data_IF_754296149135
#
_entry.id   IF_754296149135
#
_cell.length_a   1.000
_cell.length_b   1.000
_cell.length_c   1.000
_cell.angle_alpha   90.00
_cell.angle_beta   90.00
_cell.angle_gamma   90.00
#
_symmetry.space_group_name_H-M   'P 1'
#
loop_
_entity.id
_entity.type
_entity.pdbx_description
1 polymer ?
#
# COMPACT_ATOMS: atom_id res chain seq x y z
N UNK A 1 -13.17 -0.01 10.65
CA UNK A 1 -13.33 1.32 11.96
C UNK A 1 -14.37 1.06 13.32
N UNK A 2 -15.72 1.10 12.57
CA UNK A 2 -17.12 0.67 13.50
C UNK A 2 -16.64 -0.55 14.58
N UNK A 3 -16.35 -1.45 13.85
CA UNK A 3 -16.58 -2.96 14.53
C UNK A 3 -15.48 -3.08 15.78
N UNK A 4 -14.16 -2.17 15.50
CA UNK A 4 -12.93 -2.45 16.51
C UNK A 4 -13.55 -1.46 17.79
N UNK A 5 -14.02 0.12 16.87
CA UNK A 5 -14.96 0.85 18.44
C UNK A 5 -15.29 -0.06 19.24
N UNK A 6 -16.40 -0.36 18.34
CA UNK A 6 -17.71 -1.22 19.28
C UNK A 6 -17.45 -2.75 19.92
N UNK A 7 -16.03 -2.67 19.90
CA UNK A 7 -15.33 -4.32 20.35
C UNK A 7 -15.93 -5.41 19.70
N UNK A 8 -16.43 -5.32 18.79
CA UNK A 8 -16.79 -6.34 17.55
C UNK A 8 -15.75 -7.12 16.82
N UNK A 9 -14.35 -6.83 17.17
CA UNK A 9 -13.81 -7.32 16.33
C UNK A 9 -12.20 -6.78 17.21
N UNK A 10 -10.76 -7.57 16.67
CA UNK A 10 -9.86 -7.40 17.61
C UNK A 10 -8.85 -6.67 17.18
N UNK A 11 -8.94 -7.32 15.82
CA UNK A 11 -7.38 -6.23 14.87
C UNK A 11 -8.38 -5.33 13.76
N UNK A 12 -7.82 -4.43 13.16
CA UNK A 12 -7.97 -4.26 11.94
C UNK A 12 -6.77 -4.08 10.93
N UNK A 13 -6.67 -3.86 9.86
CA UNK A 13 -5.50 -3.78 8.84
C UNK A 13 -6.26 -2.59 7.62
N UNK A 14 -5.35 -1.81 7.51
CA UNK A 14 -5.72 -0.49 6.90
C UNK A 14 -4.77 0.36 6.51
N UNK A 15 -5.19 1.57 5.90
CA UNK A 15 -3.89 2.72 5.59
C UNK A 15 -3.12 3.66 7.05
N UNK A 16 -2.47 3.99 6.85
CA UNK A 16 -1.64 4.62 7.98
C UNK A 16 -2.76 6.04 8.61
N UNK A 17 -3.22 6.60 7.52
CA UNK A 17 -4.12 7.71 7.45
C UNK A 17 -5.23 7.17 8.12
N UNK A 18 -5.87 6.46 8.08
CA UNK A 18 -7.01 5.88 8.41
C UNK A 18 -7.03 5.47 10.19
N UNK A 19 -5.92 4.99 10.39
CA UNK A 19 -5.65 4.81 11.99
C UNK A 19 -4.82 5.57 12.67
N UNK A 20 -4.55 6.46 12.19
CA UNK A 20 -3.72 7.20 12.43
C UNK A 20 -4.13 8.01 14.23
N UNK A 21 -5.37 8.74 13.92
CA UNK A 21 -6.04 9.42 15.13
C UNK A 21 -5.94 8.81 16.30
N UNK A 22 -6.90 7.18 16.24
CA UNK A 22 -7.11 6.61 17.18
C UNK A 22 -5.52 5.71 17.87
N UNK A 23 -4.86 6.00 17.19
CA UNK A 23 -3.56 5.18 18.00
C UNK A 23 -2.57 6.15 18.73
N UNK A 24 -2.96 8.25 17.87
CA UNK A 24 -2.35 8.59 18.76
C UNK A 24 -3.55 9.37 19.98
N UNK A 25 -4.40 8.69 20.05
CA UNK A 25 -5.31 9.25 20.94
C UNK A 25 -5.53 7.65 22.19
N UNK A 26 -4.82 6.96 21.87
CA UNK A 26 -4.45 5.78 22.56
C UNK A 26 -5.86 4.93 22.58
N UNK A 27 -6.92 4.97 22.04
CA UNK A 27 -7.74 4.29 21.44
C UNK A 27 -7.76 2.71 20.83
N UNK A 28 -6.50 2.76 20.42
CA UNK A 28 -5.83 2.06 19.47
C UNK A 28 -3.98 1.91 19.61
N UNK A 29 -3.81 0.31 19.95
CA UNK A 29 -2.75 0.41 19.49
C UNK A 29 -1.92 0.05 18.15
N UNK A 30 -1.09 0.81 17.82
CA UNK A 30 -0.40 0.09 16.60
C UNK A 30 0.60 -0.68 16.74
N UNK A 31 0.30 -2.01 16.14
CA UNK A 31 0.82 -2.97 16.13
C UNK A 31 2.10 -3.13 15.15
N UNK A 32 1.93 -2.48 13.90
CA UNK A 32 3.41 -2.70 12.45
C UNK A 32 2.74 -1.93 11.52
N UNK A 33 3.88 -1.41 10.86
CA UNK A 33 3.28 -0.40 9.64
C UNK A 33 4.24 -1.77 8.66
N UNK A 34 3.01 -1.94 7.20
CA UNK A 34 3.36 -2.72 6.18
C UNK A 34 3.99 -1.54 5.14
N UNK A 35 5.41 -1.64 5.04
CA UNK A 35 6.20 -0.68 4.64
C UNK A 35 7.44 -1.27 4.30
N UNK A 36 7.92 -1.50 2.77
CA UNK A 36 9.67 -2.03 2.86
C UNK A 36 10.26 -1.53 3.57
N UNK A 37 10.40 -0.05 3.96
CA UNK A 37 11.35 0.10 5.10
C UNK A 37 10.53 1.26 5.28
N UNK A 38 11.61 1.89 6.47
CA UNK A 38 11.86 3.24 6.99
C UNK A 38 10.58 3.05 8.19
N UNK A 39 10.58 4.60 8.91
CA UNK A 39 9.00 4.49 9.76
C UNK A 39 7.80 4.96 8.51
N UNK A 40 6.80 4.98 9.53
CA UNK A 40 5.65 6.18 8.93
C UNK A 40 5.73 7.32 8.94
N UNK A 41 4.69 8.07 8.25
CA UNK A 41 5.19 9.31 8.21
C UNK A 41 4.27 10.13 9.69
N UNK A 42 3.09 9.44 9.98
CA UNK A 42 2.40 10.01 10.53
C UNK A 42 2.18 9.16 11.83
N UNK A 43 2.39 7.99 12.13
CA UNK A 43 3.08 7.22 13.20
C UNK A 43 4.52 6.45 13.43
N UNK A 44 5.35 7.75 13.86
CA UNK A 44 7.08 7.07 13.01
C UNK A 44 7.29 6.77 14.55
N UNK A 45 6.78 5.95 15.50
CA UNK A 45 6.53 5.13 16.91
C UNK A 45 6.88 3.94 16.37
N UNK A 46 5.58 3.93 15.22
CA UNK A 46 5.47 2.21 15.23
C UNK A 46 6.26 1.52 14.36
N UNK A 47 7.01 0.40 14.42
CA UNK A 47 7.39 -0.33 14.01
C UNK A 47 7.15 -1.04 12.12
N UNK A 48 8.24 -0.76 11.21
CA UNK A 48 7.87 -1.14 9.96
C UNK A 48 7.44 -2.75 10.10
N UNK A 49 7.04 -3.46 9.19
CA UNK A 49 7.28 -5.25 9.07
C UNK A 49 8.57 -5.38 9.11
N UNK A 50 9.51 -5.12 8.30
CA UNK A 50 10.93 -5.50 8.36
C UNK A 50 11.75 -5.31 9.76
N UNK A 51 11.36 -4.03 10.37
CA UNK A 51 11.95 -4.11 11.84
C UNK A 51 11.43 -4.79 12.79
N UNK A 52 9.58 -5.04 12.88
CA UNK A 52 9.01 -6.45 14.07
C UNK A 52 10.11 -8.02 13.30
N UNK A 53 9.57 -8.25 11.58
CA UNK A 53 9.58 -9.08 11.52
C UNK A 53 10.72 -9.45 10.46
N UNK A 54 12.13 -9.12 10.52
CA UNK A 54 12.61 -9.19 9.01
C UNK A 54 12.57 -10.47 8.37
N UNK A 55 12.24 -11.49 8.59
CA UNK A 55 11.61 -12.56 8.43
C UNK A 55 10.78 -12.34 6.94
N UNK A 56 9.82 -11.13 7.07
CA UNK A 56 8.57 -10.87 6.67
C UNK A 56 8.79 -9.89 5.54
N UNK A 57 9.79 -9.57 5.39
CA UNK A 57 10.20 -8.82 4.19
C UNK A 57 9.54 -8.62 2.91
N UNK A 58 9.64 -9.49 2.61
CA UNK A 58 8.48 -10.04 0.83
C UNK A 58 7.14 -10.23 1.01
N UNK A 59 6.65 -10.15 2.82
CA UNK A 59 5.24 -9.42 2.46
C UNK A 59 4.97 -7.90 2.77
N UNK A 60 5.86 -6.99 2.81
CA UNK A 60 5.79 -5.94 2.64
C UNK A 60 5.47 -5.42 1.20
N UNK A 61 6.01 -5.92 0.80
CA UNK A 61 6.26 -5.77 -0.84
C UNK A 61 4.93 -6.52 -1.66
N UNK A 62 4.45 -7.51 -1.04
CA UNK A 62 2.79 -8.22 -1.77
C UNK A 62 1.62 -7.14 -0.95
N UNK A 63 1.97 -6.63 0.24
CA UNK A 63 0.60 -6.25 1.17
C UNK A 63 0.81 -4.50 0.73
N UNK A 64 1.59 -3.80 0.08
CA UNK A 64 1.92 -2.81 0.02
C UNK A 64 0.66 -2.29 -0.55
N UNK A 65 -0.26 -0.71 -1.00
CA UNK A 65 -1.29 -0.29 -1.25
C UNK A 65 -0.36 0.03 -2.63
N UNK A 66 -1.03 -0.07 -3.72
CA UNK A 66 -0.41 0.21 -5.24
C UNK A 66 -1.63 1.18 -5.88
N UNK A 67 -1.48 1.85 -6.64
CA UNK A 67 -2.56 2.60 -7.38
C UNK A 67 -1.72 2.33 -8.59
N UNK A 68 -2.32 1.60 -10.02
CA UNK A 68 -1.64 1.32 -11.39
C UNK A 68 -2.62 1.99 -12.29
N UNK A 69 -1.85 2.87 -13.20
CA UNK A 69 -2.59 3.05 -14.61
C UNK A 69 -2.39 1.87 -15.38
N UNK A 70 -2.81 1.69 -16.25
CA UNK A 70 -2.84 0.39 -16.95
C UNK A 70 -3.33 0.56 -18.40
N UNK A 71 -3.30 0.14 -19.56
CA UNK A 71 -3.92 0.46 -20.96
C UNK A 71 -4.38 -0.68 -21.13
N UNK A 72 -4.98 -1.08 -22.42
CA UNK A 72 -5.10 -2.68 -22.72
C UNK A 72 -4.09 -3.05 -23.78
N UNK A 73 -4.00 -4.29 -23.75
CA UNK A 73 -2.80 -4.97 -24.65
C UNK A 73 -2.82 -4.74 -25.61
N UNK A 74 -1.59 -4.25 -26.61
CA UNK A 74 -1.68 -3.69 -27.88
C UNK A 74 -1.74 -2.31 -28.21
N UNK A 75 -2.03 -1.47 -26.95
CA UNK A 75 -2.08 0.11 -27.09
C UNK A 75 -0.98 0.30 -27.37
N UNK A 76 -0.85 1.66 -28.84
CA UNK A 76 0.08 1.83 -29.54
C UNK A 76 1.56 2.80 -28.71
N UNK A 77 2.44 2.55 -29.23
CA UNK A 77 3.64 3.00 -27.86
C UNK A 77 3.57 4.68 -28.24
N UNK A 78 3.23 4.92 -28.91
CA UNK A 78 2.96 6.88 -28.67
C UNK A 78 2.36 6.79 -27.96
N UNK A 79 1.32 6.16 -27.98
CA UNK A 79 -0.28 6.76 -27.06
C UNK A 79 -0.09 6.32 -25.37
N UNK A 80 1.19 5.02 -25.58
CA UNK A 80 1.89 4.75 -23.93
C UNK A 80 2.51 5.79 -23.58
N UNK A 81 3.38 6.46 -24.28
CA UNK A 81 4.43 7.93 -24.15
C UNK A 81 3.53 8.60 -23.54
N UNK A 82 2.55 9.47 -24.29
CA UNK A 82 1.70 10.05 -23.90
C UNK A 82 1.29 9.89 -22.40
N UNK A 83 0.64 8.72 -22.19
CA UNK A 83 0.14 8.38 -20.90
C UNK A 83 1.00 8.64 -19.55
N UNK A 84 2.17 7.62 -20.03
CA UNK A 84 3.41 8.06 -19.12
C UNK A 84 4.00 9.14 -18.73
N UNK A 85 4.06 9.85 -19.79
CA UNK A 85 4.66 11.84 -19.32
C UNK A 85 3.46 12.52 -18.84
N UNK A 86 2.26 12.41 -19.10
CA UNK A 86 1.17 12.54 -17.84
C UNK A 86 1.30 12.60 -17.11
N UNK A 87 0.94 11.06 -16.22
CA UNK A 87 1.22 10.57 -15.23
C UNK A 87 2.29 10.95 -14.70
N UNK A 88 3.24 11.60 -14.78
CA UNK A 88 4.72 11.93 -14.30
C UNK A 88 4.54 13.33 -13.80
N UNK A 89 4.08 13.92 -15.12
CA UNK A 89 3.76 15.20 -14.69
C UNK A 89 2.69 15.60 -13.66
N UNK A 90 1.84 14.99 -13.69
CA UNK A 90 0.80 15.17 -12.61
C UNK A 90 1.14 14.74 -11.32
N UNK A 91 2.15 13.57 -11.17
CA UNK A 91 2.92 13.07 -9.56
C UNK A 91 3.74 14.55 -9.38
N UNK A 92 4.15 15.02 -10.09
CA UNK A 92 4.97 16.06 -10.01
C UNK A 92 4.67 17.65 -9.57
N UNK A 93 3.34 17.43 -9.79
CA UNK A 93 2.57 18.90 -10.09
C UNK A 93 2.65 19.62 -8.36
N UNK A 94 3.12 20.41 -7.92
CA UNK A 94 3.47 21.30 -6.35
C UNK A 94 1.99 21.35 -5.58
N UNK A 95 1.27 21.85 -6.65
CA UNK A 95 -0.05 22.24 -5.58
C UNK A 95 -0.87 20.62 -5.28
N UNK A 96 -0.86 20.17 -6.29
CA UNK A 96 -1.08 18.79 -5.39
C UNK A 96 -0.58 17.83 -4.85
N UNK A 97 1.12 18.18 -4.68
CA UNK A 97 1.62 17.68 -3.40
C UNK A 97 1.66 18.92 -2.40
N UNK A 98 1.31 19.04 -2.41
CA UNK A 98 0.66 20.33 -1.30
C UNK A 98 -0.98 20.05 -0.31
N UNK A 99 -1.43 19.92 -1.30
CA UNK A 99 -2.47 19.30 -1.20
C UNK A 99 -2.81 17.71 0.13
N UNK A 100 -1.85 17.38 -0.52
CA UNK A 100 -1.57 15.94 -0.09
C UNK A 100 -1.02 16.06 1.26
N UNK A 101 0.17 17.02 0.83
CA UNK A 101 0.60 16.71 2.73
C UNK A 101 -0.14 17.44 3.51
N UNK A 102 -1.23 18.30 2.86
CA UNK A 102 -1.73 19.14 3.92
C UNK A 102 -3.10 18.12 4.54
N UNK A 103 -3.62 17.17 4.02
CA UNK A 103 -4.13 16.27 3.80
C UNK A 103 -3.65 14.94 4.74
N UNK A 104 -2.31 15.22 4.72
CA UNK A 104 -1.27 13.96 5.09
C UNK A 104 -1.63 12.32 4.20
N UNK A 105 -1.66 12.45 3.20
CA UNK A 105 -1.94 11.56 2.15
C UNK A 105 -0.39 11.61 1.60
N UNK A 106 0.13 10.49 1.78
CA UNK A 106 1.26 9.69 1.24
C UNK A 106 1.48 9.89 0.09
N UNK A 107 1.98 10.71 -1.07
CA UNK A 107 1.94 10.28 -2.21
C UNK A 107 3.25 9.96 -2.82
N UNK A 108 3.53 8.89 -2.80
CA UNK A 108 4.93 8.12 -3.88
C UNK A 108 5.03 7.52 -5.44
N UNK A 109 5.52 8.26 -6.28
CA UNK A 109 5.36 7.71 -7.39
C UNK A 109 6.52 7.52 -7.81
N UNK A 110 6.16 5.69 -8.78
CA UNK A 110 6.97 4.76 -9.20
C UNK A 110 7.11 4.79 -11.05
N UNK A 111 7.86 4.48 -11.51
CA UNK A 111 7.83 4.12 -12.74
C UNK A 111 6.88 2.70 -13.20
N UNK A 112 6.84 2.76 -14.76
CA UNK A 112 6.04 1.70 -15.13
C UNK A 112 7.02 0.84 -15.28
N UNK A 113 8.33 0.30 -14.93
CA UNK A 113 9.06 -0.88 -14.76
C UNK A 113 9.14 -1.41 -13.67
N UNK A 114 8.85 -0.41 -12.46
CA UNK A 114 8.41 -0.56 -11.23
C UNK A 114 6.89 -1.64 -10.90
N UNK A 115 5.95 -0.67 -11.56
CA UNK A 115 5.23 -0.98 -10.75
C UNK A 115 4.57 -2.45 -11.73
N UNK A 116 5.15 -2.94 -12.54
CA UNK A 116 5.52 -3.99 -13.53
C UNK A 116 5.99 -4.93 -12.90
N UNK A 117 7.12 -4.84 -12.23
CA UNK A 117 7.94 -5.39 -10.96
C UNK A 117 7.05 -6.08 -10.18
N UNK A 118 6.92 -4.90 -8.94
CA UNK A 118 5.79 -5.20 -8.16
C UNK A 118 4.45 -5.62 -8.54
N UNK A 119 3.86 -5.82 -9.61
CA UNK A 119 2.41 -6.64 -9.99
C UNK A 119 2.99 -8.07 -10.13
N UNK A 120 3.99 -7.85 -11.29
CA UNK A 120 4.57 -9.36 -11.25
C UNK A 120 4.50 -10.26 -9.91
N UNK A 121 5.34 -9.86 -8.96
CA UNK A 121 6.24 -10.02 -7.56
C UNK A 121 4.67 -10.62 -6.80
N UNK A 122 3.51 -9.76 -6.73
CA UNK A 122 2.42 -10.06 -6.14
C UNK A 122 1.37 -11.52 -6.83
N UNK A 123 1.91 -11.71 -8.25
CA UNK A 123 1.29 -12.48 -9.07
C UNK A 123 2.32 -14.22 -8.54
N UNK A 124 3.03 -14.18 -8.54
CA UNK A 124 4.06 -14.93 -7.81
C UNK A 124 4.30 -15.58 -6.67
N UNK A 125 3.86 -14.27 -5.59
CA UNK A 125 3.74 -14.73 -4.41
C UNK A 125 2.42 -15.44 -4.39
N UNK A 126 1.48 -14.88 -4.85
CA UNK A 126 -0.28 -15.21 -4.89
C UNK A 126 -0.18 -16.86 -5.29
N UNK A 127 0.33 -17.20 -6.32
CA UNK A 127 0.78 -18.61 -6.87
C UNK A 127 1.81 -19.05 -5.80
N UNK A 128 2.70 -18.86 -5.27
CA UNK A 128 3.90 -19.22 -4.31
C UNK A 128 2.71 -19.90 -3.04
N UNK A 129 1.99 -18.84 -2.28
CA UNK A 129 0.97 -19.05 -1.18
C UNK A 129 -0.62 -19.49 -1.53
N UNK A 130 -0.91 -20.04 -2.78
CA UNK A 130 -2.03 -20.15 -3.48
C UNK A 130 -2.90 -21.20 -2.36
N UNK A 131 -2.53 -22.34 -1.91
CA UNK A 131 -2.76 -23.61 -1.73
C UNK A 131 -3.32 -23.20 -0.18
N UNK A 132 -2.33 -22.68 0.88
CA UNK A 132 -2.18 -22.03 2.33
C UNK A 132 -3.66 -21.28 2.16
N UNK A 133 -3.91 -20.47 1.26
CA UNK A 133 -4.77 -19.53 1.31
C UNK A 133 -6.34 -19.82 0.66
N UNK A 134 -6.86 -20.60 -0.49
CA UNK A 134 -7.68 -21.36 -1.05
C UNK A 134 -8.67 -21.89 -0.35
N UNK A 135 -8.13 -22.76 0.61
CA UNK A 135 -9.40 -23.21 1.45
C UNK A 135 -10.16 -22.45 2.45
N UNK A 136 -9.49 -21.22 2.70
CA UNK A 136 -10.56 -20.45 2.89
C UNK A 136 -11.91 -19.61 2.39
N UNK A 137 -11.36 -19.18 0.69
CA UNK A 137 -12.08 -19.26 0.00
C UNK A 137 -13.49 -19.92 -0.41
N UNK A 138 -12.75 -21.47 -0.57
CA UNK A 138 -14.29 -22.26 -1.24
C UNK A 138 -15.06 -22.99 -0.24
N UNK A 139 -14.47 -22.18 1.58
CA UNK A 139 -15.75 -22.87 2.31
C UNK A 139 -16.66 -21.61 2.56
N UNK A 140 -16.91 -20.83 1.59
CA UNK A 140 -18.12 -20.11 1.67
C UNK A 140 -19.31 -20.77 0.84
#
# INVERSE_FOLDING_TARGET
>A
MLALVKGEADAYMGSESVVANLVQTGDLKGLVLVQKSGRGQILPDVPSLSEAFPEGEELADMMGQMRVLAAPPGTPEGTMKVLREALKSAMANQEMLSKAREAQIPINYDTAEEALRIAQLRVSFAEKYRDAWMPAYEKK
#
